data_IF_913222444561
#
_entry.id   IF_913222444561
#
_cell.length_a   1.000
_cell.length_b   1.000
_cell.length_c   1.000
_cell.angle_alpha   90.00
_cell.angle_beta   90.00
_cell.angle_gamma   90.00
#
_symmetry.space_group_name_H-M   'P 1'
#
loop_
_entity.id
_entity.type
_entity.pdbx_description
1 polymer ?
#
# COMPACT_ATOMS: atom_id res chain seq x y z
N UNK A 1 25.61 5.88 -63.82
CA UNK A 1 25.31 7.00 -62.69
C UNK A 1 24.21 6.26 -61.65
N UNK A 2 25.01 6.18 -60.85
CA UNK A 2 24.51 5.07 -59.65
C UNK A 2 25.06 6.38 -58.26
N UNK A 3 23.90 6.66 -57.61
CA UNK A 3 24.07 7.19 -55.96
C UNK A 3 24.01 6.19 -55.33
N UNK A 4 24.53 6.34 -54.19
CA UNK A 4 24.57 5.67 -52.90
C UNK A 4 23.66 6.33 -51.62
N UNK A 5 22.42 5.79 -51.75
CA UNK A 5 21.87 6.16 -50.01
C UNK A 5 22.10 6.15 -48.62
N UNK A 6 22.47 7.68 -48.22
CA UNK A 6 22.91 7.61 -46.59
C UNK A 6 22.23 6.50 -45.75
N UNK A 7 22.51 5.75 -44.86
CA UNK A 7 22.12 5.97 -43.71
C UNK A 7 21.75 6.64 -42.63
N UNK A 8 20.49 6.82 -42.67
CA UNK A 8 20.05 7.66 -41.02
C UNK A 8 19.93 6.72 -39.76
N UNK A 9 20.86 7.29 -38.67
CA UNK A 9 20.54 7.01 -37.46
C UNK A 9 19.81 7.81 -37.05
N UNK A 10 18.24 7.17 -36.36
CA UNK A 10 17.46 7.96 -35.69
C UNK A 10 17.50 7.38 -33.93
N UNK A 11 18.30 8.59 -33.53
CA UNK A 11 18.46 8.92 -32.09
C UNK A 11 17.03 8.84 -31.59
N UNK A 12 16.89 8.47 -30.65
CA UNK A 12 15.96 8.83 -29.61
C UNK A 12 15.68 10.38 -28.95
N UNK A 13 15.38 11.57 -28.47
CA UNK A 13 14.90 12.31 -27.59
C UNK A 13 15.22 12.10 -26.30
N UNK A 14 16.19 13.29 -25.69
CA UNK A 14 16.32 12.68 -23.59
C UNK A 14 14.88 13.39 -23.12
N UNK A 15 13.96 12.91 -22.20
CA UNK A 15 13.16 13.10 -20.99
C UNK A 15 13.53 14.59 -20.50
N UNK A 16 12.45 15.60 -20.70
CA UNK A 16 12.21 17.10 -20.35
C UNK A 16 11.85 16.89 -18.83
N UNK A 17 13.09 17.69 -18.06
CA UNK A 17 12.53 18.17 -16.62
C UNK A 17 11.80 19.25 -16.70
N UNK A 18 10.66 19.07 -16.14
CA UNK A 18 9.56 20.13 -16.12
C UNK A 18 9.90 21.00 -14.33
N UNK A 19 10.09 22.70 -14.66
CA UNK A 19 10.66 23.03 -13.85
C UNK A 19 8.87 23.79 -12.60
N UNK A 20 9.30 23.67 -11.81
CA UNK A 20 7.93 24.29 -11.00
C UNK A 20 7.84 25.91 -10.84
N UNK A 21 7.13 27.03 -11.04
CA UNK A 21 7.15 28.29 -10.52
C UNK A 21 7.49 28.90 -9.40
N UNK A 22 7.88 29.54 -8.54
CA UNK A 22 8.28 30.30 -7.40
C UNK A 22 6.88 31.33 -7.59
N UNK A 23 5.97 31.32 -6.22
CA UNK A 23 5.43 32.46 -5.69
C UNK A 23 6.29 33.75 -4.52
N UNK A 24 6.70 35.16 -4.71
CA UNK A 24 6.84 35.75 -3.94
C UNK A 24 5.33 36.36 -3.69
N UNK A 25 4.55 36.81 -2.49
CA UNK A 25 5.60 37.25 -1.38
C UNK A 25 5.07 38.85 -1.44
N UNK A 26 4.00 38.81 0.07
CA UNK A 26 4.20 40.50 1.06
C UNK A 26 4.38 40.65 2.39
N UNK A 27 4.63 41.85 2.97
CA UNK A 27 5.18 41.81 3.48
C UNK A 27 4.07 42.63 4.84
N UNK A 28 4.57 43.13 6.07
CA UNK A 28 4.70 44.26 6.79
C UNK A 28 3.85 43.84 8.34
N UNK A 29 4.27 44.30 9.25
CA UNK A 29 5.48 44.83 10.09
C UNK A 29 5.16 45.14 11.41
N UNK A 30 6.48 45.00 12.59
CA UNK A 30 6.73 45.20 13.83
C UNK A 30 6.31 46.12 14.59
N UNK A 31 6.32 46.01 15.73
CA UNK A 31 6.79 46.48 17.20
C UNK A 31 6.92 46.50 18.09
N UNK A 32 7.34 46.84 19.34
CA UNK A 32 8.09 46.25 20.50
C UNK A 32 7.27 46.44 21.67
N UNK A 33 8.14 45.52 23.00
CA UNK A 33 7.49 45.73 24.54
C UNK A 33 8.36 47.06 24.89
N UNK A 34 8.01 47.46 26.50
CA UNK A 34 8.08 46.80 27.24
C UNK A 34 7.39 47.38 28.88
N UNK A 35 8.08 46.91 30.11
CA UNK A 35 7.84 46.02 31.25
C UNK A 35 7.50 46.36 32.42
N UNK A 36 7.98 45.10 33.71
CA UNK A 36 8.16 44.96 35.03
C UNK A 36 6.97 44.57 35.89
N UNK A 37 7.69 43.61 36.61
CA UNK A 37 8.83 43.26 37.71
C UNK A 37 8.40 43.25 38.90
N UNK A 38 9.23 42.11 39.58
CA UNK A 38 9.25 41.81 40.67
C UNK A 38 8.02 40.89 41.88
N UNK A 39 7.97 39.75 42.38
CA UNK A 39 7.94 39.33 43.48
C UNK A 39 7.42 38.41 44.47
N UNK A 40 8.37 37.58 44.99
CA UNK A 40 8.60 36.24 45.96
C UNK A 40 7.90 37.12 47.35
N UNK A 41 8.13 36.02 48.33
CA UNK A 41 7.95 34.34 48.34
C UNK A 41 6.70 33.67 49.48
N UNK A 42 6.75 32.67 49.94
CA UNK A 42 6.69 31.80 50.88
C UNK A 42 6.73 30.53 50.76
N UNK A 43 7.45 29.56 51.54
CA UNK A 43 7.43 28.68 51.26
C UNK A 43 6.15 27.36 52.89
N UNK A 44 5.89 26.10 52.50
CA UNK A 44 6.19 25.05 53.14
C UNK A 44 5.15 23.71 52.58
N UNK A 45 6.14 22.90 53.65
CA UNK A 45 5.74 21.37 53.87
C UNK A 45 6.11 20.64 52.17
N UNK A 46 7.28 19.46 52.67
CA UNK A 46 8.14 18.21 52.42
C UNK A 46 6.93 17.10 52.60
N UNK A 47 6.67 16.50 52.07
CA UNK A 47 6.28 14.96 52.62
C UNK A 47 6.40 13.89 51.19
N UNK A 48 7.76 13.09 51.61
CA UNK A 48 8.02 12.29 50.57
C UNK A 48 7.39 10.89 49.83
N UNK A 49 7.17 10.76 49.22
CA UNK A 49 6.77 9.43 48.75
C UNK A 49 7.48 8.60 47.78
N UNK A 50 7.79 7.41 48.13
CA UNK A 50 8.93 6.76 47.14
C UNK A 50 8.07 5.96 46.37
N UNK A 51 8.43 5.64 44.83
CA UNK A 51 8.26 4.26 44.39
C UNK A 51 7.32 4.34 43.18
N UNK A 52 7.03 5.10 41.98
CA UNK A 52 7.34 4.29 40.60
C UNK A 52 7.89 5.04 39.75
N UNK A 53 8.66 4.19 38.53
CA UNK A 53 8.93 4.52 37.05
C UNK A 53 8.17 3.73 36.04
N UNK A 54 6.95 3.99 36.43
CA UNK A 54 6.06 3.48 34.85
C UNK A 54 6.33 4.56 33.85
N UNK A 55 7.05 4.64 33.42
CA UNK A 55 7.29 4.88 31.79
C UNK A 55 6.78 3.82 31.27
N UNK A 56 5.14 3.92 31.05
CA UNK A 56 4.95 2.69 30.04
C UNK A 56 5.70 3.23 28.64
N UNK A 57 6.64 3.02 28.39
CA UNK A 57 7.31 2.96 26.86
C UNK A 57 5.69 2.37 25.93
N UNK A 58 5.61 2.60 25.05
CA UNK A 58 4.77 2.43 24.12
C UNK A 58 5.01 1.15 23.98
N UNK A 59 4.27 0.04 23.37
CA UNK A 59 4.62 -1.52 22.89
C UNK A 59 5.36 -1.33 22.14
N UNK A 60 6.43 -1.76 21.89
CA UNK A 60 7.42 -1.79 20.91
C UNK A 60 6.86 -2.75 19.77
N UNK A 61 5.93 -2.07 18.38
CA UNK A 61 5.77 -2.62 17.61
C UNK A 61 6.60 -4.00 17.15
N UNK A 62 6.18 -5.12 16.91
CA UNK A 62 7.56 -6.27 16.83
C UNK A 62 7.20 -6.82 15.46
N UNK A 63 7.94 -7.10 15.10
CA UNK A 63 7.40 -7.92 13.34
C UNK A 63 7.95 -9.20 13.62
N UNK A 64 7.82 -10.64 12.75
CA UNK A 64 8.08 -11.65 12.93
C UNK A 64 8.78 -11.36 11.49
N UNK A 65 10.28 -12.13 11.28
CA UNK A 65 11.19 -12.52 10.08
C UNK A 65 10.86 -13.66 10.07
N UNK A 66 10.53 -14.05 8.58
CA UNK A 66 10.34 -15.57 7.46
C UNK A 66 11.78 -15.12 6.47
N UNK A 67 12.29 -16.36 7.46
CA UNK A 67 13.73 -16.82 6.59
C UNK A 67 13.22 -17.89 5.03
N UNK A 68 13.34 -17.27 3.75
CA UNK A 68 13.43 -18.01 2.63
C UNK A 68 14.79 -17.99 2.19
N UNK A 69 14.34 -18.82 0.88
CA UNK A 69 15.94 -18.98 0.09
C UNK A 69 15.70 -18.22 -1.20
N UNK A 70 16.73 -17.07 -1.47
CA UNK A 70 16.34 -15.91 -2.48
C UNK A 70 17.69 -15.97 -2.74
N UNK A 71 17.55 -16.15 -4.45
CA UNK A 71 18.96 -15.49 -5.02
C UNK A 71 20.34 -16.48 -4.48
N UNK A 72 19.85 -17.75 -4.39
CA UNK A 72 20.27 -19.36 -3.76
C UNK A 72 21.04 -18.83 -2.27
N UNK A 73 20.45 -17.40 -1.75
CA UNK A 73 21.23 -16.58 -0.01
C UNK A 73 19.39 -16.82 0.81
N UNK A 74 19.65 -17.27 1.93
CA UNK A 74 19.25 -17.02 3.11
C UNK A 74 18.63 -15.64 3.21
N UNK A 75 17.55 -15.43 2.87
CA UNK A 75 16.65 -13.84 2.64
C UNK A 75 15.83 -13.62 4.12
N UNK A 76 15.71 -12.49 4.59
CA UNK A 76 14.60 -11.82 5.84
C UNK A 76 13.56 -11.36 5.05
N UNK A 77 12.35 -11.87 5.32
CA UNK A 77 11.05 -11.27 4.72
C UNK A 77 10.67 -11.02 6.21
N UNK A 78 10.37 -9.80 6.16
CA UNK A 78 9.20 -9.07 7.13
C UNK A 78 7.62 -9.50 6.95
N UNK A 79 6.62 -10.29 8.04
CA UNK A 79 5.57 -10.43 8.09
C UNK A 79 4.89 -9.54 9.06
N UNK A 80 3.65 -9.45 8.46
CA UNK A 80 2.21 -8.59 9.24
C UNK A 80 1.52 -9.13 9.46
N UNK A 81 0.98 -8.74 10.58
CA UNK A 81 -0.38 -9.23 11.64
C UNK A 81 -1.35 -7.78 12.03
N UNK A 82 -1.16 -6.74 11.84
CA UNK A 82 -2.04 -5.78 12.07
C UNK A 82 -1.83 -4.44 10.81
N UNK A 83 -3.54 -3.98 10.56
CA UNK A 83 -3.31 -3.02 9.65
C UNK A 83 -2.64 -2.08 10.08
N UNK A 84 -2.29 -1.69 9.20
CA UNK A 84 -1.31 0.02 9.37
C UNK A 84 0.49 -0.13 8.48
N UNK A 85 1.24 -0.73 9.19
CA UNK A 85 2.84 -0.75 8.33
C UNK A 85 3.36 -1.42 7.46
N UNK A 86 2.01 -1.28 6.93
CA UNK A 86 2.13 -2.22 5.01
C UNK A 86 3.20 -1.30 4.22
N UNK A 87 3.19 0.01 4.03
CA UNK A 87 4.14 0.51 3.50
C UNK A 87 5.90 0.51 3.83
N UNK A 88 5.85 0.35 4.74
CA UNK A 88 7.28 -0.29 5.34
C UNK A 88 7.84 -1.14 5.02
N UNK A 89 6.61 -2.01 5.34
CA UNK A 89 7.17 -3.41 5.48
C UNK A 89 7.14 -3.66 3.87
N UNK A 90 6.45 -3.77 2.71
CA UNK A 90 6.47 -3.55 1.83
C UNK A 90 7.90 -3.08 1.03
N UNK A 91 8.69 -1.75 1.54
CA UNK A 91 9.85 -1.32 1.05
C UNK A 91 11.15 -2.50 1.39
N UNK A 92 10.67 -2.53 2.81
CA UNK A 92 11.93 -3.44 3.85
C UNK A 92 12.17 -4.55 3.14
N UNK A 93 10.81 -4.90 2.30
CA UNK A 93 10.93 -6.70 2.02
C UNK A 93 11.51 -5.82 0.87
N UNK A 94 11.30 -5.28 -0.65
CA UNK A 94 12.21 -4.76 -1.94
C UNK A 94 13.53 -4.84 -0.88
N UNK A 95 14.29 -4.48 0.07
CA UNK A 95 15.23 -3.94 0.36
C UNK A 95 15.80 -5.00 0.39
N UNK A 96 15.53 -6.34 1.00
CA UNK A 96 15.96 -7.46 1.57
C UNK A 96 16.24 -8.14 0.57
N UNK A 97 15.06 -8.31 -0.78
CA UNK A 97 15.00 -9.07 -1.33
C UNK A 97 16.65 -8.89 -2.81
N UNK A 98 16.42 -7.10 -2.79
CA UNK A 98 17.66 -6.72 -3.43
C UNK A 98 19.12 -6.51 -2.65
N UNK A 99 19.16 -7.21 -1.68
CA UNK A 99 20.31 -7.56 -0.76
C UNK A 99 20.73 -6.14 -0.39
N UNK A 100 19.77 -4.94 0.09
CA UNK A 100 20.63 -3.76 -0.03
C UNK A 100 20.25 -3.72 1.63
N UNK A 101 19.47 -4.39 2.35
CA UNK A 101 19.25 -5.10 3.57
C UNK A 101 19.80 -6.10 4.34
N UNK A 102 20.56 -6.33 4.79
CA UNK A 102 21.19 -8.18 5.44
C UNK A 102 20.83 -7.80 6.85
N UNK A 103 20.03 -8.78 7.85
CA UNK A 103 19.88 -8.98 8.83
C UNK A 103 20.84 -10.33 9.63
N UNK A 104 20.94 -10.02 11.11
CA UNK A 104 21.63 -11.43 11.46
C UNK A 104 20.59 -12.85 11.01
N UNK A 105 21.40 -13.78 10.55
CA UNK A 105 20.50 -14.93 10.97
C UNK A 105 19.80 -15.32 12.29
N UNK A 106 20.24 -14.94 13.15
CA UNK A 106 19.72 -15.07 14.80
C UNK A 106 18.79 -14.56 14.89
N UNK A 107 17.93 -13.66 14.14
CA UNK A 107 16.98 -12.62 14.37
C UNK A 107 15.82 -13.51 13.78
N UNK A 108 14.71 -13.63 14.55
CA UNK A 108 13.45 -14.47 14.29
C UNK A 108 12.31 -13.09 14.51
N UNK A 109 12.32 -11.82 15.36
CA UNK A 109 11.75 -10.56 15.30
C UNK A 109 12.53 -9.65 15.49
N UNK A 110 12.21 -8.20 14.70
CA UNK A 110 12.74 -6.79 14.28
C UNK A 110 11.65 -5.91 15.08
N UNK A 111 12.30 -5.09 15.78
CA UNK A 111 11.02 -3.61 16.23
C UNK A 111 10.84 -2.57 14.75
N UNK A 112 9.75 -2.29 14.71
CA UNK A 112 9.83 -0.64 14.06
C UNK A 112 10.52 0.41 14.45
N UNK A 113 11.36 0.51 15.08
CA UNK A 113 12.75 1.32 15.26
C UNK A 113 13.90 0.88 14.63
N UNK A 114 13.81 -0.86 14.19
CA UNK A 114 14.96 -1.12 13.53
C UNK A 114 14.85 -0.86 12.45
N UNK A 115 13.57 -1.37 11.84
CA UNK A 115 13.38 -0.52 10.23
C UNK A 115 13.69 0.14 10.03
N UNK A 116 13.16 1.32 10.95
CA UNK A 116 13.03 2.54 10.73
C UNK A 116 14.66 3.10 10.48
N UNK A 117 15.54 2.48 11.00
CA UNK A 117 17.11 2.77 10.89
C UNK A 117 17.87 2.32 9.67
N UNK A 118 17.41 1.21 9.92
CA UNK A 118 18.14 0.58 8.21
C UNK A 118 16.93 0.86 7.18
N UNK A 119 16.01 1.47 7.01
CA UNK A 119 15.40 2.14 6.09
C UNK A 119 16.43 3.69 5.65
N UNK A 120 16.78 4.12 6.92
CA UNK A 120 16.97 5.51 6.96
C UNK A 120 18.40 5.30 6.70
N UNK A 121 19.43 4.14 6.76
CA UNK A 121 20.65 4.22 5.99
C UNK A 121 20.56 3.82 4.67
N UNK A 122 19.25 2.79 4.25
CA UNK A 122 19.22 3.23 2.86
C UNK A 122 19.11 4.24 2.26
N UNK A 123 18.47 4.80 2.68
CA UNK A 123 18.10 6.29 2.27
C UNK A 123 19.40 7.06 2.20
N UNK A 124 19.60 7.09 3.25
CA UNK A 124 21.44 8.13 2.94
C UNK A 124 22.60 7.40 2.18
N UNK A 125 22.61 5.69 1.51
CA UNK A 125 23.42 5.31 1.24
C UNK A 125 23.18 5.75 -0.15
N UNK A 126 21.94 6.13 -0.21
CA UNK A 126 21.36 6.11 -1.88
C UNK A 126 21.99 7.74 -2.59
N UNK A 127 22.74 8.30 -1.41
CA UNK A 127 23.02 9.77 -1.97
C UNK A 127 24.08 9.54 -3.03
N UNK A 128 23.40 10.12 -4.22
CA UNK A 128 24.84 10.40 -5.68
C UNK A 128 26.07 10.94 -5.13
N UNK A 129 26.95 10.11 -5.10
CA UNK A 129 28.58 10.95 -4.83
C UNK A 129 29.05 12.19 -5.42
N UNK A 130 28.26 12.62 -6.52
CA UNK A 130 28.26 13.65 -7.51
C UNK A 130 27.46 14.57 -7.63
N UNK A 131 26.72 15.14 -7.11
CA UNK A 131 25.41 15.76 -7.23
C UNK A 131 25.89 17.19 -7.97
N UNK A 132 25.29 17.62 -9.44
CA UNK A 132 25.66 18.66 -9.78
C UNK A 132 25.28 20.07 -8.76
N UNK A 133 25.83 21.32 -8.84
CA UNK A 133 25.59 22.32 -8.09
C UNK A 133 24.29 22.96 -8.40
N UNK A 134 23.56 23.00 -9.12
CA UNK A 134 22.27 23.21 -9.74
C UNK A 134 21.11 21.77 -8.73
N UNK A 135 21.73 21.12 -8.63
CA UNK A 135 20.43 20.00 -8.11
C UNK A 135 20.86 19.69 -7.07
N UNK A 136 22.07 19.97 -5.98
CA UNK A 136 22.06 19.77 -5.16
C UNK A 136 20.74 20.69 -3.65
N UNK A 137 20.06 21.61 -4.22
CA UNK A 137 19.62 22.08 -3.07
C UNK A 137 18.22 20.78 -3.30
N UNK A 138 18.08 20.70 -4.00
CA UNK A 138 16.70 19.87 -5.07
C UNK A 138 16.59 18.70 -3.76
N UNK A 139 18.00 17.98 -4.21
CA UNK A 139 18.48 16.81 -3.33
C UNK A 139 18.22 16.92 -1.73
N UNK A 140 18.97 17.69 -1.23
CA UNK A 140 18.79 18.06 0.39
C UNK A 140 17.24 18.81 0.40
N UNK A 141 16.53 19.04 -0.17
CA UNK A 141 14.70 19.29 0.08
C UNK A 141 14.28 17.78 0.17
N UNK A 142 14.63 17.24 -1.10
CA UNK A 142 13.38 15.71 -1.42
C UNK A 142 14.44 14.79 -0.32
N UNK A 143 15.50 14.80 0.47
CA UNK A 143 15.57 14.17 1.76
C UNK A 143 15.00 14.66 3.03
N UNK A 144 15.15 15.80 3.10
CA UNK A 144 14.39 16.03 4.26
C UNK A 144 12.83 16.15 4.18
N UNK A 145 12.25 16.19 2.94
CA UNK A 145 10.65 15.92 3.02
C UNK A 145 10.97 14.40 3.08
N UNK A 146 11.67 13.28 2.67
CA UNK A 146 11.37 11.73 3.32
C UNK A 146 11.83 11.25 5.16
N UNK A 147 12.86 11.93 5.25
CA UNK A 147 12.79 12.13 6.17
C UNK A 147 11.65 12.49 7.46
N UNK A 148 10.78 13.56 7.04
CA UNK A 148 9.75 13.71 7.89
C UNK A 148 8.69 12.58 7.59
N UNK A 149 8.77 12.25 6.40
CA UNK A 149 7.89 11.57 5.75
C UNK A 149 7.87 9.73 6.46
N UNK A 150 9.01 9.57 6.76
CA UNK A 150 9.38 8.29 7.57
C UNK A 150 8.48 7.62 8.44
N UNK A 151 8.16 8.42 9.77
CA UNK A 151 7.13 8.15 10.57
C UNK A 151 5.71 7.79 10.24
N UNK A 152 5.31 8.21 9.39
CA UNK A 152 4.13 7.87 8.80
C UNK A 152 4.00 6.63 7.78
N UNK A 153 4.79 6.35 7.64
CA UNK A 153 4.86 4.91 7.00
C UNK A 153 4.64 3.34 7.83
N UNK A 154 4.71 3.73 9.17
CA UNK A 154 4.33 3.15 10.41
C UNK A 154 2.59 2.99 10.65
N UNK A 155 1.99 3.99 10.12
CA UNK A 155 0.94 4.23 10.78
C UNK A 155 -0.36 4.29 9.10
N UNK A 156 0.48 4.69 7.96
CA UNK A 156 -0.20 4.28 6.73
C UNK A 156 0.12 6.05 5.98
N UNK A 157 0.31 5.59 4.49
CA UNK A 157 0.71 6.49 3.19
C UNK A 157 -0.53 6.68 2.43
N UNK A 158 -0.82 8.24 2.00
CA UNK A 158 -1.44 8.46 1.68
C UNK A 158 -1.40 8.71 -0.10
N UNK A 159 -1.86 7.87 -0.79
CA UNK A 159 -1.55 8.06 -1.96
C UNK A 159 -2.60 8.32 -3.09
N UNK A 160 -2.70 9.28 -3.65
CA UNK A 160 -3.47 9.39 -4.87
C UNK A 160 -3.37 9.03 -6.03
N UNK A 161 -4.25 7.85 -6.63
CA UNK A 161 -4.09 7.33 -7.79
C UNK A 161 -4.63 8.27 -8.75
N UNK A 162 -4.35 8.04 -10.64
CA UNK A 162 -5.16 8.57 -11.38
C UNK A 162 -5.25 7.16 -11.93
N UNK A 163 -6.15 7.44 -13.16
CA UNK A 163 -6.79 5.86 -14.04
C UNK A 163 -6.01 5.88 -15.14
N UNK A 164 -5.46 6.63 -15.60
CA UNK A 164 -4.59 6.77 -16.72
C UNK A 164 -3.67 5.86 -17.22
N UNK A 165 -2.77 5.62 -16.15
CA UNK A 165 -1.47 4.77 -16.12
C UNK A 165 -1.29 3.43 -14.95
N UNK A 166 -0.31 3.05 -15.06
CA UNK A 166 -0.57 1.88 -14.11
C UNK A 166 1.18 2.71 -12.87
N UNK A 167 1.53 3.73 -13.44
CA UNK A 167 2.61 4.63 -12.41
C UNK A 167 2.11 6.09 -11.83
N UNK A 168 0.86 6.37 -12.28
CA UNK A 168 0.30 7.82 -12.59
C UNK A 168 -0.65 7.78 -11.16
N UNK A 169 0.27 8.59 -10.54
CA UNK A 169 0.06 9.01 -9.14
C UNK A 169 -0.34 10.53 -9.11
N UNK A 170 -0.81 11.17 -8.18
CA UNK A 170 -0.56 12.60 -8.00
C UNK A 170 0.56 12.80 -7.45
N UNK A 171 1.44 13.66 -7.61
CA UNK A 171 3.14 13.99 -6.42
C UNK A 171 2.47 14.21 -5.43
N UNK A 172 2.56 13.26 -4.39
CA UNK A 172 2.30 13.68 -2.77
C UNK A 172 4.29 13.89 -1.94
N UNK A 173 4.56 14.28 -1.39
CA UNK A 173 5.38 14.24 -0.69
C UNK A 173 5.72 12.79 -0.01
N UNK A 174 4.56 12.38 0.28
CA UNK A 174 4.60 10.64 0.57
C UNK A 174 5.44 9.83 -0.46
N UNK A 175 5.23 9.90 -1.63
CA UNK A 175 5.98 9.31 -2.92
C UNK A 175 7.50 9.22 -2.84
N UNK A 176 7.85 10.13 -2.18
CA UNK A 176 9.35 10.81 -2.50
C UNK A 176 10.33 9.53 -1.90
N UNK A 177 9.98 9.09 -0.81
CA UNK A 177 10.59 7.70 -0.30
C UNK A 177 10.94 6.55 -1.74
N UNK A 178 10.12 6.30 -2.07
CA UNK A 178 10.48 5.22 -3.74
C UNK A 178 11.08 5.50 -4.73
N UNK A 179 10.65 6.95 -4.70
CA UNK A 179 11.89 7.39 -5.90
C UNK A 179 13.56 7.37 -5.28
N UNK A 180 13.59 8.05 -3.98
CA UNK A 180 15.37 7.96 -3.47
C UNK A 180 15.75 6.63 -3.38
N UNK A 181 14.99 5.73 -2.85
CA UNK A 181 15.15 3.95 -2.72
C UNK A 181 14.97 3.67 -4.56
N UNK A 182 14.75 4.36 -5.44
CA UNK A 182 14.65 3.50 -6.40
C UNK A 182 13.82 2.14 -6.71
N UNK A 183 12.65 2.30 -6.16
CA UNK A 183 11.85 1.54 -5.99
C UNK A 183 10.55 2.13 -6.66
N UNK A 184 10.30 1.29 -7.78
CA UNK A 184 8.93 1.77 -8.62
C UNK A 184 7.70 1.24 -7.79
N UNK A 185 6.91 2.55 -7.79
CA UNK A 185 5.68 2.54 -7.54
C UNK A 185 4.69 2.05 -8.29
N UNK A 186 3.60 1.24 -8.38
CA UNK A 186 2.45 0.95 -8.97
C UNK A 186 1.13 0.87 -8.88
N UNK A 187 0.30 0.99 -9.48
CA UNK A 187 -0.78 0.43 -9.60
C UNK A 187 -1.74 -0.11 -10.49
N UNK A 188 -2.71 -0.96 -10.54
CA UNK A 188 -3.73 -1.42 -11.51
C UNK A 188 -5.25 -0.71 -11.72
N UNK A 189 -5.58 -0.20 -10.92
CA UNK A 189 -6.82 1.11 -11.22
C UNK A 189 -6.90 1.88 -12.52
N UNK A 190 -7.14 1.05 -13.49
CA UNK A 190 -6.85 2.15 -14.44
C UNK A 190 -8.67 1.90 -15.45
N UNK A 191 -8.61 2.81 -16.45
CA UNK A 191 -9.88 2.89 -17.17
C UNK A 191 -9.34 1.64 -17.86
N UNK A 192 -10.81 1.44 -18.75
CA UNK A 192 -11.07 0.05 -19.67
C UNK A 192 -11.15 1.03 -21.08
N UNK A 193 -10.00 0.74 -22.19
CA UNK A 193 -10.53 1.86 -23.29
C UNK A 193 -11.81 1.30 -24.23
N UNK A 194 -12.06 0.06 -23.85
CA UNK A 194 -12.99 -0.06 -24.44
C UNK A 194 -14.54 0.22 -23.86
N UNK A 195 -14.53 0.71 -22.64
CA UNK A 195 -15.37 1.82 -22.21
C UNK A 195 -15.48 3.37 -22.48
N UNK A 196 -16.23 3.60 -23.65
CA UNK A 196 -15.85 5.06 -23.72
C UNK A 196 -16.89 6.06 -22.82
N UNK A 197 -17.78 5.43 -22.44
CA UNK A 197 -18.67 6.32 -21.81
C UNK A 197 -18.12 6.68 -20.62
N UNK A 198 -17.03 5.77 -19.92
CA UNK A 198 -16.72 5.78 -18.64
C UNK A 198 -15.15 6.75 -18.73
N UNK A 199 -14.88 6.54 -19.70
CA UNK A 199 -13.41 7.55 -20.09
C UNK A 199 -14.04 8.57 -20.40
N UNK A 200 -15.11 9.33 -20.77
CA UNK A 200 -16.26 10.23 -20.90
C UNK A 200 -15.82 10.81 -18.81
N UNK A 201 -16.83 10.42 -18.91
CA UNK A 201 -17.08 10.38 -17.22
C UNK A 201 -15.92 10.77 -16.31
N UNK A 202 -15.16 9.79 -16.02
CA UNK A 202 -14.15 10.02 -15.48
C UNK A 202 -12.79 11.03 -15.78
N UNK A 203 -12.48 11.05 -17.08
CA UNK A 203 -11.76 11.61 -17.66
C UNK A 203 -10.10 11.64 -17.32
N UNK A 204 -9.74 12.64 -16.45
CA UNK A 204 -8.02 12.95 -16.27
C UNK A 204 -7.85 13.12 -14.74
N UNK A 205 -9.51 12.90 -14.17
CA UNK A 205 -9.49 13.08 -12.78
C UNK A 205 -8.20 12.07 -11.94
N UNK A 206 -7.71 12.00 -10.87
CA UNK A 206 -7.05 11.41 -9.48
C UNK A 206 -8.37 10.65 -8.75
N UNK A 207 -8.08 9.99 -8.17
CA UNK A 207 -9.36 9.77 -6.95
C UNK A 207 -10.02 10.58 -6.39
N UNK A 208 -8.88 11.50 -5.85
CA UNK A 208 -9.90 12.49 -4.86
C UNK A 208 -10.84 13.46 -5.76
N UNK A 209 -10.08 13.90 -7.05
CA UNK A 209 -10.70 14.60 -7.90
C UNK A 209 -12.69 14.02 -8.70
N UNK A 210 -12.24 12.66 -8.68
CA UNK A 210 -13.06 12.00 -9.28
C UNK A 210 -14.41 11.92 -7.88
N UNK A 211 -14.00 11.93 -6.76
CA UNK A 211 -14.80 11.54 -5.71
C UNK A 211 -15.57 13.28 -5.67
N UNK A 212 -14.74 14.20 -5.61
CA UNK A 212 -15.61 15.83 -5.53
C UNK A 212 -16.17 15.83 -6.67
N UNK A 213 -15.88 15.43 -7.90
CA UNK A 213 -16.60 15.62 -8.84
C UNK A 213 -17.65 14.90 -9.02
N UNK A 214 -18.16 13.78 -8.34
CA UNK A 214 -19.38 12.39 -8.04
C UNK A 214 -19.86 13.39 -7.47
N UNK A 215 -20.02 14.24 -5.70
CA UNK A 215 -20.78 14.81 -5.10
C UNK A 215 -21.00 15.76 -5.60
N UNK A 216 -20.40 16.49 -6.10
CA UNK A 216 -20.67 17.99 -6.46
C UNK A 216 -21.78 17.86 -7.36
N UNK A 217 -21.73 16.59 -8.74
CA UNK A 217 -22.50 16.18 -9.93
C UNK A 217 -23.86 15.59 -10.03
N UNK A 218 -23.81 15.36 -8.97
CA UNK A 218 -24.74 14.24 -8.51
C UNK A 218 -26.25 15.20 -8.24
N UNK A 219 -26.13 16.51 -7.72
CA UNK A 219 -27.31 17.58 -7.56
C UNK A 219 -27.16 18.51 -8.34
N UNK A 220 -26.88 18.34 -9.67
CA UNK A 220 -26.92 19.41 -10.95
C UNK A 220 -28.21 19.11 -11.43
N UNK A 221 -28.54 20.55 -11.81
CA UNK A 221 -29.92 20.48 -12.37
C UNK A 221 -29.59 20.10 -14.06
N UNK A 222 -28.30 19.76 -14.54
CA UNK A 222 -28.25 19.20 -15.97
C UNK A 222 -28.24 17.80 -16.01
N UNK A 223 -28.92 16.98 -16.79
CA UNK A 223 -29.67 15.79 -16.67
C UNK A 223 -28.61 15.31 -16.89
N UNK A 224 -27.52 15.64 -18.15
CA UNK A 224 -25.81 15.00 -18.71
C UNK A 224 -24.87 14.52 -17.65
N UNK A 225 -24.89 15.75 -17.23
CA UNK A 225 -23.43 15.71 -15.60
C UNK A 225 -24.36 15.14 -14.83
N UNK A 226 -25.44 14.63 -14.40
CA UNK A 226 -25.60 13.65 -13.36
C UNK A 226 -25.68 12.23 -14.09
N UNK A 227 -26.01 12.26 -15.37
CA UNK A 227 -25.65 11.05 -16.05
C UNK A 227 -24.30 10.53 -15.89
N UNK A 228 -23.13 11.38 -15.93
CA UNK A 228 -21.65 11.39 -15.69
C UNK A 228 -21.64 10.78 -14.67
N UNK A 229 -21.65 11.56 -13.58
CA UNK A 229 -21.57 10.94 -12.13
C UNK A 229 -21.92 9.57 -11.88
N UNK A 230 -23.18 9.63 -12.10
CA UNK A 230 -23.54 8.05 -11.99
C UNK A 230 -22.80 6.83 -12.51
N UNK A 231 -22.03 7.28 -13.71
CA UNK A 231 -21.11 6.32 -14.55
C UNK A 231 -19.70 6.47 -13.83
N UNK A 232 -19.48 7.33 -13.35
CA UNK A 232 -17.93 7.70 -12.76
C UNK A 232 -18.59 6.99 -10.99
N UNK A 233 -19.77 6.81 -10.46
CA UNK A 233 -19.63 6.48 -9.31
C UNK A 233 -19.44 4.60 -9.68
N UNK A 234 -20.55 3.92 -10.88
CA UNK A 234 -20.77 3.09 -10.92
C UNK A 234 -19.68 2.58 -11.03
N UNK A 235 -18.27 3.05 -12.00
CA UNK A 235 -16.92 2.89 -11.97
C UNK A 235 -16.43 2.26 -11.06
N UNK A 236 -16.52 3.17 -9.85
CA UNK A 236 -15.66 2.65 -8.24
C UNK A 236 -16.31 2.32 -7.44
N UNK A 237 -17.84 1.30 -8.22
CA UNK A 237 -18.37 0.77 -6.81
C UNK A 237 -17.87 -0.46 -7.99
N UNK A 238 -17.99 -0.58 -8.97
CA UNK A 238 -17.67 -2.34 -9.75
C UNK A 238 -15.96 -2.50 -9.66
N UNK A 239 -15.41 -1.60 -9.22
CA UNK A 239 -13.79 -1.58 -9.47
C UNK A 239 -13.21 -1.41 -7.93
N UNK A 240 -14.21 -1.81 -6.68
CA UNK A 240 -13.63 -1.27 -5.53
C UNK A 240 -12.11 -2.07 -5.10
N UNK A 241 -12.08 -3.07 -5.71
CA UNK A 241 -10.97 -4.32 -5.15
C UNK A 241 -9.20 -3.04 -5.82
N UNK A 242 -9.75 -2.07 -6.53
CA UNK A 242 -8.66 -1.23 -7.16
C UNK A 242 -7.76 -1.71 -8.02
N UNK A 243 -8.36 -3.09 -8.73
CA UNK A 243 -7.47 -3.59 -9.83
C UNK A 243 -8.63 -4.18 -10.52
N UNK A 244 -8.38 -3.53 -12.08
CA UNK A 244 -8.86 -3.91 -13.32
C UNK A 244 -8.38 -4.76 -14.56
N UNK A 245 -8.89 -5.56 -14.91
CA UNK A 245 -8.23 -6.33 -16.16
C UNK A 245 -7.55 -5.73 -16.65
N UNK A 246 -7.79 -4.75 -17.46
CA UNK A 246 -6.99 -3.71 -18.35
C UNK A 246 -5.69 -3.13 -17.52
N UNK A 247 -5.97 -3.11 -16.16
CA UNK A 247 -4.67 -2.67 -15.33
C UNK A 247 -3.66 -3.52 -14.90
N UNK A 248 -4.55 -4.82 -15.36
CA UNK A 248 -3.29 -6.17 -14.92
C UNK A 248 -2.98 -6.31 -16.24
N UNK A 249 -3.32 -6.16 -17.38
CA UNK A 249 -2.58 -6.65 -18.77
C UNK A 249 -1.48 -5.24 -18.85
N UNK A 250 -1.53 -4.24 -18.31
CA UNK A 250 -0.71 -2.61 -18.47
C UNK A 250 0.67 -3.03 -17.68
N UNK A 251 -0.19 -3.81 -16.46
CA UNK A 251 1.09 -3.83 -15.35
C UNK A 251 1.67 -4.91 -15.95
N UNK A 252 1.73 -6.11 -16.63
CA UNK A 252 2.00 -7.06 -16.89
C UNK A 252 3.18 -6.61 -18.19
N UNK A 253 2.25 -5.69 -18.89
CA UNK A 253 3.44 -5.22 -20.15
C UNK A 253 4.30 -4.08 -19.74
N UNK A 254 4.07 -3.82 -18.29
CA UNK A 254 5.03 -2.33 -17.92
C UNK A 254 6.29 -2.66 -17.14
N UNK A 255 6.18 -4.13 -16.24
CA UNK A 255 7.09 -4.40 -15.46
C UNK A 255 7.74 -5.32 -16.30
N UNK A 256 9.24 -4.81 -16.05
CA UNK A 256 10.48 -5.17 -15.94
C UNK A 256 10.21 -7.15 -15.47
N UNK A 257 11.13 -7.55 -16.59
CA UNK A 257 11.02 -9.03 -16.63
C UNK A 257 12.51 -9.28 -15.14
N UNK A 258 12.08 -10.00 -13.75
CA UNK A 258 12.81 -9.80 -12.55
C UNK A 258 12.74 -8.56 -11.60
N UNK A 259 11.83 -7.29 -11.97
CA UNK A 259 11.81 -6.49 -11.30
C UNK A 259 10.69 -6.59 -9.93
N UNK A 260 11.40 -6.03 -8.96
CA UNK A 260 11.16 -5.67 -7.61
C UNK A 260 10.34 -4.32 -7.32
N UNK A 261 9.17 -4.34 -7.43
CA UNK A 261 8.19 -2.88 -7.15
C UNK A 261 7.47 -3.43 -5.45
N UNK A 262 6.63 -2.08 -5.54
CA UNK A 262 5.78 -2.08 -4.89
C UNK A 262 3.96 -2.03 -5.68
N UNK A 263 3.30 -2.20 -5.14
CA UNK A 263 2.42 -2.52 -6.12
C UNK A 263 1.05 -2.18 -4.70
N UNK A 264 0.27 -0.52 -4.99
CA UNK A 264 -0.62 -0.71 -4.65
C UNK A 264 -2.07 -0.76 -4.93
N UNK A 265 -2.91 -1.62 -3.89
CA UNK A 265 -4.27 -2.36 -4.52
C UNK A 265 -5.14 -2.29 -2.82
N UNK A 266 -5.97 -1.69 -3.00
CA UNK A 266 -6.85 -2.32 -2.08
C UNK A 266 -6.55 -1.64 -0.52
N UNK A 267 -6.11 -0.52 -0.49
CA UNK A 267 -5.60 0.33 0.14
C UNK A 267 -3.91 -0.23 1.17
N UNK A 268 -3.65 -1.37 0.29
CA UNK A 268 -2.17 -1.98 0.92
C UNK A 268 -0.91 -1.96 -0.09
N UNK A 269 -0.29 -1.95 -0.22
CA UNK A 269 1.35 -1.95 -0.22
C UNK A 269 1.71 -3.38 -0.01
N UNK A 270 1.97 -3.68 -1.53
CA UNK A 270 2.18 -5.30 -1.84
C UNK A 270 3.58 -5.28 -2.07
N UNK A 271 4.26 -5.91 -1.87
CA UNK A 271 5.93 -6.37 -2.73
C UNK A 271 5.81 -7.46 -4.17
N UNK A 272 5.64 -6.69 -4.88
CA UNK A 272 5.16 -7.69 -6.19
C UNK A 272 6.60 -7.69 -6.85
N UNK A 273 6.64 -8.71 -7.62
CA UNK A 273 7.76 -9.66 -8.32
C UNK A 273 7.52 -9.94 -9.83
N UNK A 274 8.18 -9.82 -10.87
CA UNK A 274 7.94 -10.41 -11.92
C UNK A 274 8.40 -11.41 -12.57
N UNK A 275 8.36 -12.91 -12.28
CA UNK A 275 9.09 -14.11 -13.22
C UNK A 275 8.47 -14.64 -14.31
N UNK A 276 9.50 -14.67 -15.02
CA UNK A 276 8.92 -15.98 -16.45
C UNK A 276 7.79 -15.06 -16.94
N UNK A 277 7.12 -14.00 -17.00
CA UNK A 277 6.20 -13.41 -18.00
C UNK A 277 4.59 -13.48 -16.55
N UNK A 278 5.12 -13.90 -15.93
CA UNK A 278 3.98 -14.51 -14.02
C UNK A 278 4.29 -13.22 -13.28
N UNK A 279 3.57 -12.14 -12.43
CA UNK A 279 3.58 -11.92 -11.99
C UNK A 279 2.98 -12.45 -10.55
N UNK A 280 3.93 -11.50 -9.58
CA UNK A 280 4.44 -12.80 -7.70
C UNK A 280 4.59 -11.47 -6.87
N UNK A 281 3.01 -11.76 -5.77
CA UNK A 281 2.90 -10.86 -4.82
C UNK A 281 3.37 -11.54 -3.47
N UNK A 282 3.73 -10.68 -2.57
CA UNK A 282 4.78 -11.28 -1.39
C UNK A 282 3.51 -11.98 -0.06
N UNK A 283 4.03 -12.89 0.28
CA UNK A 283 2.77 -13.31 1.45
C UNK A 283 3.33 -12.95 2.28
N UNK A 284 2.47 -11.59 2.99
CA UNK A 284 3.53 -11.30 3.97
C UNK A 284 2.64 -11.54 5.28
N UNK A 285 1.28 -12.08 5.02
CA UNK A 285 0.82 -12.27 6.46
C UNK A 285 1.60 -12.86 7.30
N UNK A 286 1.22 -13.19 8.62
CA UNK A 286 2.11 -13.60 9.71
C UNK A 286 1.74 -15.23 10.29
N UNK A 287 0.22 -15.45 9.60
CA UNK A 287 -0.71 -16.99 9.70
C UNK A 287 0.88 -18.07 8.76
N UNK A 288 1.28 -17.48 7.43
CA UNK A 288 2.11 -18.53 6.90
C UNK A 288 3.39 -18.19 7.21
N UNK A 289 3.94 -17.84 8.64
CA UNK A 289 4.89 -17.81 9.00
C UNK A 289 5.83 -18.58 8.98
N UNK A 290 5.04 -19.97 9.34
CA UNK A 290 5.67 -21.57 9.46
C UNK A 290 5.63 -22.45 8.26
N UNK A 291 4.93 -21.53 7.27
CA UNK A 291 4.75 -22.10 6.16
C UNK A 291 5.65 -22.13 4.89
N UNK A 292 6.95 -22.86 4.87
CA UNK A 292 7.99 -22.76 4.17
C UNK A 292 7.76 -22.72 2.38
N UNK A 293 6.89 -23.41 2.53
CA UNK A 293 7.17 -23.59 0.88
C UNK A 293 5.09 -22.28 0.35
N UNK A 294 5.47 -21.20 1.19
CA UNK A 294 4.23 -20.41 1.07
C UNK A 294 4.89 -18.94 1.04
N UNK A 295 5.66 -19.04 -0.24
CA UNK A 295 6.33 -17.52 -0.23
C UNK A 295 6.05 -16.09 -0.88
N UNK A 296 5.18 -17.00 -2.19
CA UNK A 296 4.66 -15.76 -3.53
C UNK A 296 2.78 -15.77 -3.19
N UNK A 297 2.29 -15.27 -4.24
CA UNK A 297 1.05 -15.85 -4.41
C UNK A 297 0.92 -15.27 -5.89
N UNK A 298 0.66 -15.85 -6.76
CA UNK A 298 0.30 -15.66 -8.44
C UNK A 298 -0.32 -14.33 -8.41
N UNK A 299 -0.34 -12.87 -8.97
CA UNK A 299 -1.52 -11.60 -9.49
C UNK A 299 -1.81 -12.16 -10.92
N UNK A 300 -2.82 -13.41 -11.27
CA UNK A 300 -3.14 -13.24 -12.33
C UNK A 300 -4.85 -12.98 -12.68
N UNK A 301 -5.39 -12.62 -11.41
CA UNK A 301 -7.26 -11.93 -12.09
C UNK A 301 -7.20 -11.13 -10.82
N UNK A 302 -8.70 -10.43 -11.20
CA UNK A 302 -8.32 -9.28 -9.72
C UNK A 302 -9.41 -9.82 -9.13
N UNK A 303 -10.22 -10.98 -8.94
CA UNK A 303 -10.79 -11.77 -7.96
C UNK A 303 -10.14 -12.46 -6.63
N UNK A 304 -9.01 -12.49 -6.59
CA UNK A 304 -8.33 -12.60 -5.47
C UNK A 304 -7.41 -14.30 -5.26
N UNK A 305 -8.26 -15.07 -6.18
CA UNK A 305 -7.91 -16.39 -5.91
C UNK A 305 -6.78 -17.12 -6.61
N UNK A 306 -5.68 -16.34 -6.23
CA UNK A 306 -4.33 -16.53 -6.41
C UNK A 306 -3.72 -17.91 -6.38
N UNK A 307 -2.61 -18.31 -6.80
CA UNK A 307 -2.35 -19.80 -6.30
C UNK A 307 -0.93 -19.31 -5.39
N UNK A 308 -0.70 -20.33 -4.44
CA UNK A 308 0.64 -20.06 -3.68
C UNK A 308 1.69 -20.33 -4.22
N UNK A 309 2.73 -20.15 -4.22
CA UNK A 309 4.56 -20.50 -4.83
C UNK A 309 5.15 -20.55 -3.97
N UNK A 310 6.21 -21.11 -3.48
CA UNK A 310 7.49 -21.72 -2.93
C UNK A 310 8.43 -20.27 -3.81
N UNK A 311 9.95 -20.55 -2.89
CA UNK A 311 10.58 -19.31 -3.39
C UNK A 311 11.44 -19.65 -4.56
N UNK A 312 10.90 -20.70 -5.31
CA UNK A 312 11.76 -20.79 -6.83
C UNK A 312 10.23 -20.63 -7.87
N UNK A 313 9.06 -20.12 -7.63
CA UNK A 313 8.03 -19.72 -8.01
C UNK A 313 7.23 -21.13 -8.10
N UNK A 314 7.66 -22.13 -7.63
CA UNK A 314 6.68 -23.44 -7.82
C UNK A 314 5.19 -23.55 -7.29
N UNK A 315 4.22 -23.61 -8.06
CA UNK A 315 3.42 -23.62 -7.29
C UNK A 315 2.71 -24.46 -6.86
N UNK A 316 2.03 -24.37 -5.87
CA UNK A 316 1.91 -25.64 -5.06
C UNK A 316 0.50 -26.08 -4.72
N UNK A 317 -0.44 -27.21 -4.67
CA UNK A 317 -1.67 -26.98 -4.77
C UNK A 317 -1.53 -27.10 -2.69
N UNK A 318 -2.86 -26.64 -2.68
CA UNK A 318 -3.08 -26.51 -1.25
C UNK A 318 -2.64 -27.85 -0.02
N UNK A 319 -1.38 -28.05 0.31
CA UNK A 319 -1.73 -29.16 1.26
C UNK A 319 -2.82 -29.56 2.01
N UNK A 320 -2.92 -30.54 1.63
CA UNK A 320 -4.48 -31.34 2.32
C UNK A 320 -3.97 -31.07 4.28
N UNK A 321 -4.75 -30.12 4.97
CA UNK A 321 -4.64 -30.05 6.75
C UNK A 321 -3.96 -31.24 6.51
N UNK A 322 -2.99 -32.05 7.14
CA UNK A 322 -2.82 -33.01 7.72
C UNK A 322 -3.24 -33.09 9.48
N UNK A 323 -4.60 -32.67 9.19
CA UNK A 323 -5.74 -32.79 10.28
C UNK A 323 -5.30 -34.47 10.57
N UNK A 324 -5.01 -35.00 12.14
CA UNK A 324 -5.42 -36.50 12.59
C UNK A 324 -6.96 -36.68 12.25
N UNK A 325 -7.27 -37.88 11.95
CA UNK A 325 -8.42 -38.35 11.62
C UNK A 325 -9.78 -37.88 12.42
N UNK A 326 -9.15 -37.83 13.87
CA UNK A 326 -9.87 -37.26 14.82
C UNK A 326 -9.93 -35.38 15.01
N UNK A 327 -8.97 -34.53 14.61
CA UNK A 327 -8.84 -33.12 14.18
C UNK A 327 -9.84 -32.53 13.20
N UNK A 328 -9.93 -33.71 12.06
CA UNK A 328 -10.79 -33.40 11.19
C UNK A 328 -12.06 -33.82 11.71
N UNK A 329 -12.82 -35.17 12.74
CA UNK A 329 -13.96 -35.40 12.66
C UNK A 329 -14.84 -34.01 13.64
N UNK A 330 -13.67 -33.46 14.35
CA UNK A 330 -13.93 -32.40 15.71
C UNK A 330 -14.52 -31.00 14.59
N UNK A 331 -14.01 -31.13 13.42
CA UNK A 331 -13.85 -29.61 12.53
C UNK A 331 -15.37 -29.74 11.99
N UNK A 332 -15.43 -31.13 11.44
CA UNK A 332 -16.66 -31.66 10.72
C UNK A 332 -17.69 -31.16 11.27
N UNK A 333 -17.55 -32.04 12.71
CA UNK A 333 -18.79 -32.01 14.02
C UNK A 333 -19.28 -29.90 14.11
N UNK A 334 -18.22 -29.24 14.46
CA UNK A 334 -18.19 -28.15 14.86
C UNK A 334 -19.23 -27.58 13.40
N UNK A 335 -18.36 -27.68 12.80
CA UNK A 335 -19.02 -27.22 10.90
C UNK A 335 -20.50 -27.49 11.11
N UNK A 336 -20.99 -28.65 11.34
CA UNK A 336 -22.32 -29.12 11.36
C UNK A 336 -22.81 -28.64 12.19
N UNK A 337 -23.04 -28.53 13.35
CA UNK A 337 -23.67 -27.96 14.52
C UNK A 337 -23.65 -26.57 14.11
N UNK A 338 -23.15 -25.91 13.60
CA UNK A 338 -22.97 -24.46 13.18
C UNK A 338 -23.97 -24.06 12.43
N UNK A 339 -24.57 -25.38 10.98
CA UNK A 339 -25.09 -25.24 9.66
C UNK A 339 -26.36 -25.35 10.62
N UNK A 340 -26.36 -26.36 11.54
CA UNK A 340 -27.40 -27.20 12.05
C UNK A 340 -28.25 -25.82 13.16
N UNK A 341 -27.53 -24.90 13.93
CA UNK A 341 -27.94 -23.95 14.21
C UNK A 341 -28.39 -22.88 14.03
N UNK A 342 -27.72 -22.18 12.44
CA UNK A 342 -28.54 -21.92 12.02
C UNK A 342 -29.62 -21.73 10.78
N UNK A 343 -30.18 -23.42 10.86
CA UNK A 343 -31.26 -24.11 9.98
C UNK A 343 -32.33 -23.67 11.16
N UNK A 344 -32.28 -24.41 12.47
CA UNK A 344 -32.94 -23.63 13.78
C UNK A 344 -33.33 -22.45 13.97
N UNK A 345 -32.57 -21.33 13.93
CA UNK A 345 -32.78 -20.19 13.77
C UNK A 345 -33.57 -19.17 12.71
N UNK A 346 -33.33 -20.28 11.16
CA UNK A 346 -33.93 -19.55 10.12
C UNK A 346 -35.75 -20.11 10.30
N UNK A 347 -35.28 -21.57 10.81
CA UNK A 347 -36.85 -22.08 10.88
C UNK A 347 -37.70 -21.25 11.94
N UNK A 348 -37.40 -20.41 12.88
CA UNK A 348 -37.64 -19.65 14.09
C UNK A 348 -38.34 -18.54 13.71
N UNK A 349 -37.93 -18.37 12.36
CA UNK A 349 -38.26 -17.02 11.75
C UNK A 349 -39.06 -16.84 10.80
N UNK A 350 -38.79 -17.98 9.78
CA UNK A 350 -40.26 -18.28 8.91
C UNK A 350 -41.71 -19.15 9.21
N UNK A 351 -41.25 -19.45 10.67
CA UNK A 351 -42.64 -19.84 11.72
C UNK A 351 -42.56 -18.39 12.68
N UNK A 352 -42.09 -17.50 12.89
CA UNK A 352 -42.94 -16.13 13.66
C UNK A 352 -43.43 -15.46 12.85
N UNK A 353 -43.15 -15.81 11.16
CA UNK A 353 -43.51 -14.95 9.90
C UNK A 353 -44.84 -15.26 9.77
N UNK A 354 -45.14 -16.56 10.19
CA UNK A 354 -46.37 -17.07 9.55
C UNK A 354 -47.78 -16.98 10.61
N UNK A 355 -47.11 -16.83 11.82
CA UNK A 355 -48.16 -16.40 12.85
C UNK A 355 -48.67 -14.71 12.52
N UNK A 356 -47.65 -14.34 12.13
CA UNK A 356 -48.16 -12.62 12.14
C UNK A 356 -48.67 -12.41 10.84
N UNK A 357 -48.90 -13.11 9.79
CA UNK A 357 -49.75 -13.17 8.20
C UNK A 357 -50.81 -13.25 9.14
N UNK A 358 -51.57 -14.44 10.08
CA UNK A 358 -52.94 -14.84 10.31
C UNK A 358 -53.65 -14.01 10.94
N UNK A 359 -52.77 -13.61 11.84
CA UNK A 359 -53.45 -12.20 12.67
C UNK A 359 -54.29 -11.47 11.84
N UNK A 360 -53.96 -11.03 10.53
CA UNK A 360 -54.39 -9.77 10.17
C UNK A 360 -55.76 -9.66 9.28
N UNK A 361 -56.14 -10.98 9.61
CA UNK A 361 -57.55 -11.01 8.54
C UNK A 361 -58.89 -11.65 9.88
N UNK A 362 -58.71 -10.89 10.93
CA UNK A 362 -60.08 -11.03 11.98
C UNK A 362 -60.05 -9.96 12.91
N UNK A 363 -59.51 -8.75 12.16
CA UNK A 363 -60.55 -7.24 12.57
C UNK A 363 -61.13 -6.13 11.45
#
# INVERSE_FOLDING_TARGET
>A
MEQPSTQQEQQQPPLGASAMPLAQGDRVSTSEKPPCQVRSPQACHSETTVTSPSSEEPPQSLYHIKWMRWNNQKTPIITQNENGPCPLIAIINVLTLKGLIKLPHTLDVITVEQLMEHLGDCILSSIPKDIPESAQLNYEQNMHDAMAILPKLQTGLDVNVRFTGVKDFEYTPECIVFDLLRIPLYHGWLLDPESPEVLAAVGNCSYNQLVEKIINNKCSPQPEVVTEALIAETFLERTATQLTYHGLCELNTTLMEDELCVLFRNNHFITLHKHKDHMYQLVTDQGFLNEADVVWETLINVEGDGQFADSDFVVKPPKPRNLTTEQQIDQDYLVALSLQQEQEKGGSEWSQARCDNAASWAE
#
